data_IF_048399445706
#
_entry.id   IF_048399445706
#
_cell.length_a   1.000
_cell.length_b   1.000
_cell.length_c   1.000
_cell.angle_alpha   90.00
_cell.angle_beta   90.00
_cell.angle_gamma   90.00
#
_symmetry.space_group_name_H-M   'P 1'
#
loop_
_entity.id
_entity.type
_entity.pdbx_description
1 polymer ?
#
# COMPACT_ATOMS: atom_id res chain seq x y z
N UNK A 1 -7.04 1.29 -33.78
CA UNK A 1 -8.11 1.61 -31.99
C UNK A 1 -7.30 0.76 -31.52
N UNK A 2 -6.18 1.62 -30.96
CA UNK A 2 -5.35 1.17 -29.83
C UNK A 2 -6.07 1.42 -28.72
N UNK A 3 -6.41 0.51 -27.68
CA UNK A 3 -6.97 1.04 -26.44
C UNK A 3 -6.46 0.00 -25.59
N UNK A 4 -6.13 0.10 -24.30
CA UNK A 4 -5.89 -0.78 -23.10
C UNK A 4 -4.33 -0.38 -22.21
N UNK A 5 -3.89 0.63 -21.95
CA UNK A 5 -2.93 0.78 -20.87
C UNK A 5 -3.25 0.16 -19.53
N UNK A 6 -2.67 -1.18 -19.46
CA UNK A 6 -2.92 -1.66 -18.49
C UNK A 6 -1.84 -1.81 -17.33
N UNK A 7 -2.47 -0.99 -16.40
CA UNK A 7 -1.31 -0.47 -14.75
C UNK A 7 -2.26 -0.78 -13.92
N UNK A 8 -1.67 -2.36 -12.73
CA UNK A 8 -2.25 -2.23 -11.83
C UNK A 8 -1.42 -2.35 -10.65
N UNK A 9 -2.05 -2.00 -9.58
CA UNK A 9 -1.63 -2.06 -8.36
C UNK A 9 -2.46 -2.47 -7.47
N UNK A 10 -1.86 -4.11 -6.83
CA UNK A 10 -2.23 -4.58 -5.37
C UNK A 10 -1.57 -4.85 -4.35
N UNK A 11 -2.19 -4.51 -3.10
CA UNK A 11 -1.30 -5.08 -1.76
C UNK A 11 -2.10 -5.25 -0.82
N UNK A 12 -1.22 -6.08 -0.18
CA UNK A 12 -1.57 -6.24 1.37
C UNK A 12 -0.61 -6.05 2.31
N UNK A 13 -0.95 -5.48 3.02
CA UNK A 13 0.10 -4.82 4.34
C UNK A 13 -0.03 -5.91 5.54
N UNK A 14 0.87 -6.27 5.88
CA UNK A 14 1.20 -7.41 7.14
C UNK A 14 2.45 -6.53 7.94
N UNK A 15 1.78 -6.32 8.91
CA UNK A 15 3.22 -5.61 9.97
C UNK A 15 3.36 -6.83 10.96
N UNK A 16 4.42 -6.91 10.87
CA UNK A 16 5.02 -8.22 11.99
C UNK A 16 6.03 -7.02 12.72
N UNK A 17 5.85 -7.01 14.05
CA UNK A 17 6.49 -7.35 15.01
C UNK A 17 7.72 -8.15 15.26
N UNK A 18 9.01 -7.39 15.60
CA UNK A 18 9.86 -8.18 16.42
C UNK A 18 10.75 -8.35 17.67
N UNK A 19 9.74 -8.18 18.65
CA UNK A 19 10.02 -7.96 19.59
C UNK A 19 9.25 -7.78 20.66
N UNK A 20 9.09 -9.09 21.83
CA UNK A 20 8.12 -9.15 22.87
C UNK A 20 7.79 -7.91 24.16
N UNK A 21 8.10 -6.63 23.53
CA UNK A 21 7.54 -5.50 24.45
C UNK A 21 6.03 -4.83 23.95
N UNK A 22 5.26 -5.31 24.77
CA UNK A 22 3.80 -5.34 24.86
C UNK A 22 3.87 -3.38 25.51
N UNK A 23 3.37 -2.44 24.63
CA UNK A 23 3.39 -0.86 25.23
C UNK A 23 2.23 -0.57 24.59
N UNK A 24 1.46 0.07 25.83
CA UNK A 24 0.50 0.47 26.25
C UNK A 24 0.43 1.96 26.33
N UNK A 25 0.28 3.22 25.37
CA UNK A 25 -0.72 4.19 25.67
C UNK A 25 -1.30 5.04 24.37
N UNK A 26 -2.37 4.45 24.61
CA UNK A 26 -3.77 4.84 23.16
C UNK A 26 -2.95 5.85 21.85
N UNK A 27 -3.87 5.74 20.69
CA UNK A 27 -4.96 4.89 20.71
C UNK A 27 -5.57 3.66 19.48
N UNK A 28 -4.01 3.73 18.80
CA UNK A 28 -4.05 2.40 18.04
C UNK A 28 -2.36 1.92 18.32
N UNK A 29 -2.39 0.12 18.85
CA UNK A 29 -0.77 -0.01 18.96
C UNK A 29 -0.72 -0.73 16.98
N UNK A 30 0.80 -0.81 16.55
CA UNK A 30 1.11 -0.63 15.38
C UNK A 30 1.06 -1.94 14.80
N UNK A 31 0.07 -3.14 15.45
CA UNK A 31 -0.23 -4.11 15.10
C UNK A 31 -1.99 -3.89 14.52
N UNK A 32 -2.24 -2.44 15.20
CA UNK A 32 -4.07 -2.63 14.35
C UNK A 32 -4.17 -1.81 13.58
N UNK A 33 -2.47 -1.39 12.86
CA UNK A 33 -2.61 -1.06 11.47
C UNK A 33 -2.49 -2.19 10.36
N UNK A 34 -2.04 -3.68 10.86
CA UNK A 34 -2.61 -4.39 10.03
C UNK A 34 -3.41 -4.68 9.74
N UNK A 35 -3.40 -4.90 7.83
CA UNK A 35 -5.15 -5.01 7.42
C UNK A 35 -4.40 -5.82 5.81
N UNK A 36 -5.53 -6.58 5.83
CA UNK A 36 -5.58 -7.67 5.04
C UNK A 36 -6.81 -7.40 3.69
N UNK A 37 -7.75 -6.55 4.56
CA UNK A 37 -8.46 -5.82 3.63
C UNK A 37 -9.79 -7.15 3.36
N UNK A 38 -9.45 -8.15 3.63
CA UNK A 38 -10.69 -9.23 3.72
C UNK A 38 -12.22 -8.79 4.38
N UNK A 39 -12.09 -7.54 5.23
CA UNK A 39 -13.41 -7.23 5.58
C UNK A 39 -14.03 -6.75 4.74
N UNK A 40 -13.47 -6.12 3.51
CA UNK A 40 -13.88 -5.65 2.55
C UNK A 40 -14.02 -3.69 2.13
N UNK A 41 -13.21 -3.44 3.51
CA UNK A 41 -13.52 -1.77 3.98
C UNK A 41 -11.65 -1.31 3.50
N UNK A 42 -11.65 0.08 3.49
CA UNK A 42 -10.68 0.42 3.24
C UNK A 42 -10.38 1.01 4.90
N UNK A 43 -11.60 0.69 5.96
CA UNK A 43 -10.85 1.37 7.23
C UNK A 43 -10.22 0.39 8.14
N UNK A 44 -9.34 0.76 8.89
CA UNK A 44 -9.01 2.64 9.39
C UNK A 44 -8.43 3.27 8.64
N UNK A 45 -7.47 2.96 7.03
CA UNK A 45 -6.89 4.01 6.60
C UNK A 45 -8.09 4.95 5.60
N UNK A 46 -7.41 5.67 5.40
CA UNK A 46 -7.90 6.66 4.78
C UNK A 46 -7.49 7.06 3.31
N UNK A 47 -8.62 7.07 2.33
CA UNK A 47 -8.35 7.63 0.84
C UNK A 47 -8.41 9.41 0.41
N UNK A 48 -6.92 9.71 0.48
CA UNK A 48 -6.89 11.10 0.42
C UNK A 48 -6.47 11.41 -1.10
N UNK A 49 -6.50 10.59 -2.16
CA UNK A 49 -6.27 11.07 -3.54
C UNK A 49 -7.37 12.40 -3.79
N UNK A 50 -6.25 12.62 -4.24
CA UNK A 50 -6.76 14.29 -4.87
C UNK A 50 -6.89 14.13 -6.76
N UNK A 51 -6.61 13.08 -7.18
CA UNK A 51 -7.11 12.73 -8.35
C UNK A 51 -8.06 11.79 -9.00
N UNK A 52 -8.56 11.77 -9.94
CA UNK A 52 -9.39 10.48 -10.43
C UNK A 52 -9.20 8.88 -10.04
N UNK A 53 -7.96 8.59 -10.08
CA UNK A 53 -7.02 7.79 -9.94
C UNK A 53 -7.36 7.74 -8.01
N UNK A 54 -7.78 6.69 -7.38
CA UNK A 54 -7.95 6.42 -5.84
C UNK A 54 -7.97 4.84 -5.73
N UNK A 55 -7.56 4.58 -3.96
CA UNK A 55 -6.85 3.39 -3.96
C UNK A 55 -8.84 2.90 -3.50
N UNK A 56 -9.02 1.50 -4.20
CA UNK A 56 -10.14 0.67 -3.65
C UNK A 56 -9.84 -0.84 -3.13
N UNK A 57 -10.82 -1.31 -2.17
CA UNK A 57 -10.58 -2.92 -2.19
C UNK A 57 -11.35 -3.46 -3.39
N UNK A 58 -10.43 -4.41 -4.12
CA UNK A 58 -10.79 -5.01 -4.82
C UNK A 58 -10.81 -6.88 -3.89
N UNK A 59 -11.50 -7.46 -5.25
CA UNK A 59 -11.95 -9.16 -4.90
C UNK A 59 -11.25 -9.86 -6.06
N UNK A 60 -10.68 -10.87 -5.56
CA UNK A 60 -9.67 -12.26 -6.86
C UNK A 60 -11.20 -12.55 -7.76
N UNK A 61 -12.49 -12.76 -7.31
CA UNK A 61 -13.58 -13.51 -7.51
C UNK A 61 -14.04 -12.44 -8.74
N UNK A 62 -13.98 -11.05 -8.52
CA UNK A 62 -14.78 -9.77 -9.31
C UNK A 62 -13.57 -9.36 -10.09
N UNK A 63 -12.77 -9.72 -10.86
CA UNK A 63 -12.21 -8.78 -11.44
C UNK A 63 -12.26 -8.01 -12.28
N UNK A 64 -11.98 -6.61 -11.71
CA UNK A 64 -12.32 -5.71 -12.64
C UNK A 64 -11.56 -5.16 -13.97
N UNK A 65 -10.78 -6.09 -14.57
CA UNK A 65 -10.40 -6.43 -16.28
C UNK A 65 -10.51 -7.74 -16.49
N UNK A 66 -11.85 -8.19 -17.10
CA UNK A 66 -12.41 -9.31 -17.68
C UNK A 66 -10.79 -10.03 -18.00
N UNK A 67 -10.40 -9.70 -19.23
CA UNK A 67 -9.26 -10.17 -19.74
C UNK A 67 -7.91 -10.04 -19.16
N UNK A 68 -7.83 -9.56 -17.95
CA UNK A 68 -6.75 -9.54 -17.23
C UNK A 68 -6.32 -9.16 -15.72
N UNK A 69 -6.91 -10.67 -15.21
CA UNK A 69 -7.15 -11.09 -13.51
C UNK A 69 -6.55 -10.80 -12.90
N UNK A 70 -6.39 -10.18 -11.88
CA UNK A 70 -5.44 -10.29 -10.87
C UNK A 70 -4.96 -11.34 -10.10
N UNK A 71 -3.59 -11.95 -10.31
CA UNK A 71 -3.13 -13.06 -9.89
C UNK A 71 -3.71 -13.03 -7.99
N UNK A 72 -3.85 -14.31 -7.98
CA UNK A 72 -4.09 -15.21 -6.26
C UNK A 72 -3.44 -14.12 -5.81
N UNK A 73 -4.13 -13.16 -4.18
CA UNK A 73 -2.90 -12.99 -3.22
C UNK A 73 -2.78 -14.32 -2.28
N UNK A 74 -1.78 -13.58 -2.12
CA UNK A 74 -0.62 -14.65 -1.03
C UNK A 74 -1.43 -14.78 0.30
N UNK A 75 -2.47 -14.30 0.82
CA UNK A 75 -3.19 -14.51 1.49
C UNK A 75 -4.48 -13.98 1.42
N UNK A 76 -5.79 -14.65 1.62
CA UNK A 76 -7.01 -14.29 1.18
C UNK A 76 -7.13 -14.10 -0.02
N UNK A 77 -8.78 -13.34 -0.19
CA UNK A 77 -9.18 -13.17 -1.30
C UNK A 77 -9.33 -11.36 -2.04
N UNK A 78 -9.20 -10.73 -1.26
CA UNK A 78 -9.57 -9.28 -1.11
C UNK A 78 -8.10 -8.41 -1.19
N UNK A 79 -7.89 -7.64 -1.90
CA UNK A 79 -6.19 -6.40 -1.69
C UNK A 79 -7.29 -5.19 -2.02
N UNK A 80 -6.34 -4.37 -1.51
CA UNK A 80 -6.05 -2.97 -2.23
C UNK A 80 -5.85 -2.56 -3.76
N UNK A 81 -6.63 -2.43 -4.42
CA UNK A 81 -6.00 -1.82 -6.10
C UNK A 81 -6.03 -0.29 -6.31
N UNK A 82 -5.46 0.40 -7.02
CA UNK A 82 -5.39 1.41 -7.96
C UNK A 82 -6.67 0.98 -8.81
N UNK A 83 -8.17 2.20 -9.02
CA UNK A 83 -9.12 2.29 -9.91
C UNK A 83 -8.80 3.50 -10.29
N UNK A 84 -8.96 3.51 -11.33
CA UNK A 84 -8.96 4.15 -12.56
C UNK A 84 -10.21 4.88 -12.86
N UNK A 85 -11.73 4.31 -12.16
CA UNK A 85 -12.89 4.32 -12.64
C UNK A 85 -13.15 4.83 -14.61
N UNK A 86 -12.39 3.63 -15.02
CA UNK A 86 -12.99 3.68 -16.32
C UNK A 86 -12.22 4.57 -17.64
N UNK A 87 -11.23 5.44 -17.01
CA UNK A 87 -10.62 6.40 -17.71
C UNK A 87 -8.81 5.85 -17.91
N UNK A 88 -9.11 4.57 -18.83
CA UNK A 88 -7.79 4.15 -19.34
C UNK A 88 -6.67 5.37 -19.58
N UNK A 89 -6.81 6.53 -19.69
CA UNK A 89 -5.75 7.86 -19.88
C UNK A 89 -6.09 8.84 -18.74
N UNK A 90 -6.49 8.05 -17.30
CA UNK A 90 -6.19 9.11 -16.31
C UNK A 90 -4.65 8.90 -16.13
N UNK A 91 -4.21 10.39 -15.49
CA UNK A 91 -2.57 10.24 -14.54
C UNK A 91 -3.36 11.24 -13.56
N UNK A 92 -2.26 10.51 -12.73
CA UNK A 92 -2.62 10.91 -11.17
C UNK A 92 -1.40 10.23 -9.89
N UNK A 93 -1.96 10.22 -9.12
CA UNK A 93 -1.45 9.64 -7.90
C UNK A 93 -2.78 9.34 -6.84
N UNK A 94 -2.79 8.04 -6.73
CA UNK A 94 -3.91 7.78 -5.42
C UNK A 94 -2.91 7.76 -3.99
N UNK A 95 -3.24 8.07 -3.15
CA UNK A 95 -2.61 7.96 -1.84
C UNK A 95 -4.08 7.55 -0.80
N UNK A 96 -3.04 6.52 -0.01
CA UNK A 96 -3.69 5.71 0.74
C UNK A 96 -2.90 6.04 2.45
N UNK A 97 -3.54 7.11 3.54
CA UNK A 97 -2.80 7.09 4.32
C UNK A 97 -3.20 6.15 6.04
N UNK A 98 -2.44 5.81 6.66
CA UNK A 98 -2.46 5.24 7.59
C UNK A 98 -3.40 5.76 8.73
N UNK A 99 -4.41 5.40 9.94
CA UNK A 99 -4.10 6.30 11.12
C UNK A 99 -3.11 6.64 11.80
N UNK A 100 -3.09 7.64 12.50
CA UNK A 100 -1.42 7.91 13.21
C UNK A 100 -1.33 6.84 14.24
N UNK A 101 -0.20 6.63 14.34
CA UNK A 101 0.57 5.18 15.81
C UNK A 101 1.75 6.40 16.16
N UNK A 102 2.55 5.50 17.35
CA UNK A 102 3.37 6.16 18.01
C UNK A 102 4.61 4.88 17.86
N UNK A 103 5.55 5.43 17.29
CA UNK A 103 6.73 4.23 17.63
C UNK A 103 7.83 5.03 18.78
N UNK A 104 8.44 3.96 18.86
CA UNK A 104 9.20 4.21 20.41
C UNK A 104 10.44 4.46 20.10
N UNK A 105 11.06 5.71 21.04
CA UNK A 105 12.53 6.12 20.84
C UNK A 105 13.20 4.99 20.45
N UNK A 106 13.99 4.87 19.84
CA UNK A 106 15.03 3.47 19.59
C UNK A 106 14.31 2.29 19.44
N UNK A 107 13.45 2.05 19.10
CA UNK A 107 12.72 1.10 18.58
C UNK A 107 12.87 0.67 17.15
N UNK A 108 12.62 -0.49 16.91
CA UNK A 108 13.10 -1.36 15.53
C UNK A 108 11.75 -1.80 15.11
N UNK A 109 11.49 -1.45 14.34
CA UNK A 109 9.40 -1.98 13.58
C UNK A 109 9.98 -2.49 12.29
N UNK A 110 9.84 -4.00 12.08
CA UNK A 110 9.47 -4.02 10.50
C UNK A 110 8.33 -4.17 10.03
N UNK A 111 7.98 -3.66 8.78
CA UNK A 111 6.78 -3.00 7.94
C UNK A 111 7.07 -4.00 6.69
N UNK A 112 6.14 -4.88 6.86
CA UNK A 112 6.03 -6.07 5.56
C UNK A 112 4.56 -5.82 5.18
N UNK A 113 4.31 -5.94 3.51
CA UNK A 113 3.70 -5.90 2.57
C UNK A 113 3.74 -6.80 1.34
N UNK A 114 2.75 -7.48 0.68
CA UNK A 114 3.02 -8.32 -0.41
C UNK A 114 2.19 -7.47 -1.33
N UNK A 115 2.64 -7.44 -2.58
CA UNK A 115 2.18 -6.23 -3.95
C UNK A 115 2.26 -6.91 -5.04
N UNK A 116 1.61 -6.62 -6.05
CA UNK A 116 1.88 -6.86 -7.19
C UNK A 116 1.43 -5.46 -8.14
N UNK A 117 2.40 -5.51 -8.71
CA UNK A 117 2.16 -4.15 -10.06
C UNK A 117 2.53 -5.21 -11.39
N UNK A 118 1.90 -4.25 -12.34
CA UNK A 118 1.27 -4.90 -13.47
C UNK A 118 1.68 -3.47 -14.53
N UNK A 119 2.68 -3.29 -15.44
CA UNK A 119 2.68 -1.92 -16.23
C UNK A 119 3.19 -2.05 -17.48
N UNK A 120 2.82 -1.32 -18.91
CA UNK A 120 3.20 -1.35 -19.88
C UNK A 120 4.46 0.10 -19.90
N UNK A 121 4.44 0.75 -18.69
CA UNK A 121 4.95 2.04 -18.26
C UNK A 121 5.51 2.18 -17.01
N UNK A 122 6.99 1.37 -17.17
CA UNK A 122 7.65 1.26 -15.50
C UNK A 122 8.07 2.62 -14.99
N UNK A 123 8.33 3.82 -16.21
CA UNK A 123 9.03 4.73 -15.89
C UNK A 123 7.86 5.65 -15.00
N UNK A 124 6.47 5.44 -15.15
CA UNK A 124 5.70 6.16 -14.58
C UNK A 124 4.55 5.71 -13.90
N UNK A 125 4.88 4.15 -13.57
CA UNK A 125 3.98 3.49 -12.90
C UNK A 125 4.94 2.82 -11.36
N UNK A 126 4.79 3.14 -10.33
CA UNK A 126 5.75 3.28 -8.94
C UNK A 126 4.59 3.06 -7.94
N UNK A 127 5.01 2.56 -7.09
CA UNK A 127 4.40 1.76 -5.77
C UNK A 127 5.50 2.22 -4.55
N UNK A 128 4.98 3.15 -3.74
CA UNK A 128 5.92 3.67 -3.01
C UNK A 128 5.39 3.93 -1.38
N UNK A 129 6.28 3.80 -0.13
CA UNK A 129 5.75 3.39 1.02
C UNK A 129 6.59 4.86 1.58
N UNK A 130 5.58 5.56 2.39
CA UNK A 130 6.42 6.70 2.80
C UNK A 130 6.07 6.60 4.61
N UNK A 131 6.89 7.14 5.79
CA UNK A 131 6.46 7.16 6.87
C UNK A 131 6.55 9.04 6.87
N UNK A 132 5.49 8.99 7.57
CA UNK A 132 5.38 10.76 7.98
C UNK A 132 5.59 10.49 9.28
N UNK A 133 6.48 11.84 9.94
CA UNK A 133 6.94 12.33 10.85
C UNK A 133 6.81 13.50 11.07
N UNK A 134 5.72 13.90 12.65
CA UNK A 134 5.39 15.48 12.52
C UNK A 134 5.41 16.14 11.60
N UNK A 135 5.07 15.89 10.79
CA UNK A 135 4.25 16.58 9.07
C UNK A 135 6.05 16.93 7.52
N UNK A 136 6.82 15.59 8.69
CA UNK A 136 7.80 15.43 7.12
C UNK A 136 7.75 13.92 6.91
N UNK A 137 7.23 13.70 5.09
CA UNK A 137 7.83 12.56 5.00
C UNK A 137 9.17 11.75 4.32
N UNK A 138 8.84 10.59 4.85
CA UNK A 138 9.93 9.97 4.54
C UNK A 138 9.92 8.98 3.93
N UNK A 139 10.88 8.44 2.91
CA UNK A 139 10.26 7.64 1.79
C UNK A 139 11.06 6.12 2.35
N UNK A 140 10.45 4.85 3.30
CA UNK A 140 10.89 3.69 2.73
C UNK A 140 11.58 2.30 1.93
N UNK A 141 10.29 3.03 1.23
CA UNK A 141 10.21 1.91 -0.28
C UNK A 141 10.06 2.67 -1.22
N UNK A 142 10.77 2.01 -2.24
CA UNK A 142 10.10 2.72 -3.93
C UNK A 142 10.04 0.97 -4.67
N UNK A 143 8.85 0.76 -5.47
CA UNK A 143 8.90 -0.48 -5.92
C UNK A 143 9.24 -0.17 -7.65
N UNK A 144 9.62 0.60 -8.42
CA UNK A 144 9.59 0.78 -9.77
C UNK A 144 9.92 -0.55 -10.37
N UNK A 145 11.40 -0.80 -10.07
CA UNK A 145 11.73 -2.07 -10.79
C UNK A 145 10.59 -3.06 -10.69
N UNK A 146 9.85 -3.51 -9.73
CA UNK A 146 8.95 -4.29 -10.29
C UNK A 146 7.71 -3.89 -10.98
N UNK A 147 7.50 -3.00 -11.96
CA UNK A 147 6.67 -2.41 -12.80
C UNK A 147 7.01 -2.95 -13.82
N UNK A 148 6.60 -4.54 -14.32
CA UNK A 148 6.85 -4.96 -15.48
C UNK A 148 4.87 -5.40 -15.78
N UNK A 149 5.08 -5.46 -17.53
CA UNK A 149 3.46 -5.76 -18.19
C UNK A 149 3.05 -7.32 -18.25
N UNK A 150 4.34 -8.27 -17.95
CA UNK A 150 4.30 -9.62 -17.68
C UNK A 150 4.37 -10.26 -16.21
N UNK A 151 4.40 -9.44 -15.52
CA UNK A 151 4.26 -9.84 -13.91
C UNK A 151 3.14 -10.39 -13.52
N UNK A 152 2.89 -11.65 -13.23
CA UNK A 152 1.65 -12.44 -12.70
C UNK A 152 1.52 -12.78 -11.48
N UNK A 153 2.75 -11.87 -10.42
CA UNK A 153 3.28 -12.93 -9.17
C UNK A 153 3.01 -12.13 -8.32
N UNK A 154 1.77 -12.35 -7.34
CA UNK A 154 3.08 -11.79 -5.99
C UNK A 154 4.06 -11.87 -5.33
N UNK A 155 4.55 -10.34 -4.72
CA UNK A 155 5.42 -10.43 -4.01
C UNK A 155 5.21 -9.72 -2.61
N UNK A 156 6.12 -10.55 -1.72
CA UNK A 156 6.81 -9.54 -0.96
C UNK A 156 7.81 -8.57 -0.33
N UNK A 157 7.72 -7.86 0.40
CA UNK A 157 9.10 -6.80 1.03
C UNK A 157 8.30 -6.03 2.49
N UNK A 158 9.82 -6.17 3.22
CA UNK A 158 9.68 -5.17 4.11
C UNK A 158 10.70 -4.28 4.39
N UNK A 159 10.40 -2.79 5.03
CA UNK A 159 11.10 -2.21 5.48
C UNK A 159 10.91 -1.84 7.05
N UNK A 160 12.65 -1.42 6.80
CA UNK A 160 13.03 -1.49 8.54
C UNK A 160 12.22 0.28 8.63
N UNK A 161 11.99 0.27 9.86
CA UNK A 161 11.22 1.61 10.61
C UNK A 161 11.86 1.62 11.85
N UNK A 162 12.46 3.12 12.20
CA UNK A 162 12.98 3.20 13.44
C UNK A 162 12.85 4.41 13.68
N UNK A 163 12.35 4.30 15.49
CA UNK A 163 11.93 5.25 16.02
C UNK A 163 13.03 6.26 16.82
N UNK A 164 12.08 7.65 16.14
CA UNK A 164 12.92 8.53 16.44
C UNK A 164 12.67 9.58 18.24
N UNK A 165 13.62 10.01 18.51
CA UNK A 165 13.41 10.71 20.05
C UNK A 165 12.85 11.87 19.39
N UNK A 166 12.31 12.50 18.63
CA UNK A 166 11.91 13.89 18.38
C UNK A 166 9.97 13.59 17.65
N UNK A 167 9.79 12.33 17.20
CA UNK A 167 8.90 12.09 16.80
C UNK A 167 7.86 11.57 17.54
N UNK A 168 6.33 12.43 18.02
CA UNK A 168 5.35 12.19 18.50
C UNK A 168 4.36 11.28 18.16
N UNK A 169 4.07 11.33 16.53
CA UNK A 169 3.46 10.64 16.03
C UNK A 169 3.81 10.36 14.13
N UNK A 170 3.18 9.07 14.06
CA UNK A 170 3.76 8.67 12.59
C UNK A 170 2.62 8.07 11.65
N UNK A 171 2.53 8.52 10.78
CA UNK A 171 1.69 7.59 9.52
C UNK A 171 2.35 7.05 8.76
N UNK A 172 1.57 6.02 7.92
CA UNK A 172 2.21 5.52 6.36
C UNK A 172 1.31 6.09 5.40
N UNK A 173 1.96 6.64 4.35
CA UNK A 173 1.76 6.89 3.33
C UNK A 173 1.81 5.91 1.81
N UNK A 174 0.60 5.33 1.31
CA UNK A 174 1.29 4.54 0.10
C UNK A 174 0.84 5.31 -1.20
N UNK A 175 1.56 5.78 -1.75
CA UNK A 175 1.29 6.24 -3.29
C UNK A 175 1.49 5.55 -4.74
N UNK A 176 0.43 5.30 -5.24
CA UNK A 176 0.85 4.66 -6.73
C UNK A 176 0.27 5.60 -7.67
N UNK A 177 0.91 5.84 -8.96
CA UNK A 177 1.30 6.80 -10.07
C UNK A 177 0.95 5.69 -10.96
#
# INVERSE_FOLDING_TARGET
>A
MQEIVLIVFAIILCLTKRSGQSIRVGSKELSELDNDFEDGTLQPWIEESQTSIRWQVGNQASSWEPNNPAPQPLNGKNYLRVDRRGASSSFGVAILRSPTFKLLSGSETHVSFSFWIRSKWPAFTNLELYVARNGNEEQLVNLYNYSDISNRSWQSRSALLTGQSSSKFSSFTLTAA
#
